data_IF_394133707550
#
_entry.id   IF_394133707550
#
_cell.length_a   1.000
_cell.length_b   1.000
_cell.length_c   1.000
_cell.angle_alpha   90.00
_cell.angle_beta   90.00
_cell.angle_gamma   90.00
#
_symmetry.space_group_name_H-M   'P 1'
#
loop_
_entity.id
_entity.type
_entity.pdbx_description
1 polymer ?
#
# COMPACT_ATOMS: atom_id res chain seq x y z
N UNK A 1 3.95 -22.46 -9.19
CA UNK A 1 3.10 -21.34 -8.21
C UNK A 1 4.02 -19.99 -9.04
N UNK A 2 3.56 -19.89 -10.68
CA UNK A 2 4.07 -18.45 -11.04
C UNK A 2 2.42 -17.45 -11.01
N UNK A 3 1.29 -17.96 -11.48
CA UNK A 3 0.20 -17.68 -11.25
C UNK A 3 -0.38 -16.63 -10.20
N UNK A 4 -0.42 -17.12 -8.89
CA UNK A 4 -0.77 -16.60 -7.71
C UNK A 4 0.19 -15.55 -7.78
N UNK A 5 1.70 -15.54 -7.30
CA UNK A 5 2.83 -14.24 -8.12
C UNK A 5 2.16 -12.89 -8.61
N UNK A 6 2.11 -13.27 -9.59
CA UNK A 6 1.47 -12.46 -10.82
C UNK A 6 0.10 -11.92 -10.46
N UNK A 7 -0.87 -12.35 -10.22
CA UNK A 7 -2.35 -12.00 -9.57
C UNK A 7 -1.78 -11.05 -8.20
N UNK A 8 -0.98 -11.73 -7.09
CA UNK A 8 -0.80 -10.91 -6.35
C UNK A 8 -0.33 -9.56 -6.66
N UNK A 9 0.65 -9.22 -7.41
CA UNK A 9 1.49 -8.38 -8.22
C UNK A 9 0.84 -7.56 -9.12
N UNK A 10 -0.35 -7.64 -9.58
CA UNK A 10 -1.24 -7.00 -10.18
C UNK A 10 -2.38 -6.23 -9.03
N UNK A 11 -3.03 -7.12 -8.10
CA UNK A 11 -3.25 -6.66 -6.81
C UNK A 11 -2.97 -5.17 -6.10
N UNK A 12 -1.78 -5.55 -5.70
CA UNK A 12 -0.62 -4.61 -4.82
C UNK A 12 -0.56 -3.48 -6.15
N UNK A 13 -0.23 -3.48 -7.72
CA UNK A 13 -0.07 -2.24 -8.43
C UNK A 13 -1.12 -2.02 -8.40
N UNK A 14 -2.96 -2.27 -8.65
CA UNK A 14 -3.93 -1.98 -8.49
C UNK A 14 -3.88 -0.65 -6.88
N UNK A 15 -3.47 -1.25 -6.16
CA UNK A 15 -3.87 -0.42 -4.61
C UNK A 15 -2.71 0.72 -4.59
N UNK A 16 -1.58 0.29 -5.06
CA UNK A 16 -0.43 1.75 -5.53
C UNK A 16 -1.09 2.60 -6.11
N UNK A 17 -2.19 2.19 -7.22
CA UNK A 17 -2.79 3.23 -8.35
C UNK A 17 -4.21 4.23 -7.35
N UNK A 18 -4.84 3.21 -6.83
CA UNK A 18 -6.00 3.73 -5.92
C UNK A 18 -5.48 4.47 -4.82
N UNK A 19 -4.45 4.32 -4.34
CA UNK A 19 -3.51 5.21 -3.02
C UNK A 19 -3.40 6.61 -3.57
N UNK A 20 -3.02 6.52 -5.31
CA UNK A 20 -2.03 8.04 -5.46
C UNK A 20 -3.28 8.59 -6.36
N UNK A 21 -4.49 8.01 -6.78
CA UNK A 21 -5.71 8.63 -7.14
C UNK A 21 -6.71 9.37 -5.56
N UNK A 22 -6.06 8.43 -4.53
CA UNK A 22 -6.90 9.07 -3.36
C UNK A 22 -5.78 10.11 -2.90
N UNK A 23 -4.81 10.82 -3.18
CA UNK A 23 -3.79 10.82 -3.24
C UNK A 23 -4.08 12.60 -3.60
N UNK A 24 -4.39 12.78 -4.94
CA UNK A 24 -4.07 13.71 -6.19
C UNK A 24 -5.58 14.36 -5.54
N UNK A 25 -6.68 13.16 -5.50
CA UNK A 25 -8.02 14.11 -5.18
C UNK A 25 -8.00 14.48 -4.18
N UNK A 26 -7.08 14.77 -3.11
CA UNK A 26 -7.23 14.63 -1.45
C UNK A 26 -6.59 16.31 -1.42
N UNK A 27 -5.42 16.06 -2.58
CA UNK A 27 -4.53 17.70 -2.24
C UNK A 27 -5.08 18.71 -3.35
N UNK A 28 -5.63 18.00 -4.60
CA UNK A 28 -6.98 18.46 -5.39
C UNK A 28 -7.98 19.65 -4.31
N UNK A 29 -8.63 18.86 -3.92
CA UNK A 29 -9.75 19.34 -2.87
C UNK A 29 -9.41 20.35 -1.31
N UNK A 30 -7.95 19.80 -1.11
CA UNK A 30 -7.34 20.00 -0.03
C UNK A 30 -8.05 19.78 1.41
N UNK A 31 -8.95 18.86 1.26
CA UNK A 31 -9.21 18.03 2.11
C UNK A 31 -8.98 16.45 3.05
N UNK A 32 -8.41 17.03 3.59
CA UNK A 32 -7.33 16.01 4.06
C UNK A 32 -7.77 15.16 5.21
N UNK A 33 -8.56 15.98 6.17
CA UNK A 33 -9.43 15.10 7.05
C UNK A 33 -10.76 14.08 6.32
N UNK A 34 -11.26 14.37 5.12
CA UNK A 34 -11.92 13.43 4.70
C UNK A 34 -10.99 12.29 3.45
N UNK A 35 -9.51 12.96 2.88
CA UNK A 35 -8.62 12.16 2.38
C UNK A 35 -8.45 11.05 3.62
N UNK A 36 -8.24 11.07 4.80
CA UNK A 36 -7.50 10.50 5.42
C UNK A 36 -8.90 9.89 6.15
N UNK A 37 -10.11 9.91 6.17
CA UNK A 37 -10.78 8.52 6.48
C UNK A 37 -10.54 7.91 4.76
N UNK A 38 -10.84 8.17 3.69
CA UNK A 38 -10.35 7.77 2.44
C UNK A 38 -9.48 6.50 2.52
N UNK A 39 -8.45 6.84 2.94
CA UNK A 39 -6.89 6.22 3.19
C UNK A 39 -7.44 4.95 4.16
N UNK A 40 -7.92 5.44 5.39
CA UNK A 40 -8.12 4.56 6.15
C UNK A 40 -9.29 3.36 5.57
N UNK A 41 -10.30 3.65 5.32
CA UNK A 41 -11.02 2.83 4.61
C UNK A 41 -10.35 1.85 3.44
N UNK A 42 -9.37 2.42 2.67
CA UNK A 42 -8.61 2.04 1.57
C UNK A 42 -7.74 1.21 1.89
N UNK A 43 -7.14 1.44 3.45
CA UNK A 43 -5.90 0.84 3.84
C UNK A 43 -6.88 -0.81 4.75
N UNK A 44 -7.74 -0.65 5.04
CA UNK A 44 -8.51 -1.80 5.65
C UNK A 44 -8.65 -2.58 4.49
N UNK A 45 -9.08 -2.42 3.12
CA UNK A 45 -9.56 -3.09 2.11
C UNK A 45 -8.10 -3.75 1.49
N UNK A 46 -7.27 -2.93 1.64
CA UNK A 46 -5.79 -3.59 0.67
C UNK A 46 -5.29 -4.02 1.96
N UNK A 47 -5.47 -4.42 3.63
CA UNK A 47 -5.13 -5.24 4.42
C UNK A 47 -5.43 -6.73 3.98
N UNK A 48 -6.98 -6.82 3.82
CA UNK A 48 -7.35 -8.02 3.31
C UNK A 48 -7.45 -8.50 2.23
N UNK A 49 -7.14 -7.73 1.05
CA UNK A 49 -6.17 -8.03 -0.05
C UNK A 49 -4.96 -8.77 -0.23
N UNK A 50 -3.76 -8.06 0.46
CA UNK A 50 -2.78 -8.65 0.92
C UNK A 50 -2.46 -10.08 1.19
N UNK A 51 -3.52 -10.14 2.79
CA UNK A 51 -3.37 -11.15 3.29
C UNK A 51 -3.66 -12.39 2.89
N UNK A 52 -4.92 -12.01 1.57
CA UNK A 52 -5.38 -13.24 0.38
C UNK A 52 -4.41 -13.24 -0.54
N UNK A 53 -3.87 -12.05 -1.07
CA UNK A 53 -2.82 -12.58 -2.34
C UNK A 53 -1.48 -12.80 -2.64
N UNK A 54 -1.23 -12.51 -0.96
CA UNK A 54 0.61 -13.11 -0.57
C UNK A 54 0.54 -13.98 0.65
N UNK A 55 -0.42 -13.60 1.25
CA UNK A 55 -0.62 -14.33 2.77
C UNK A 55 -0.95 -13.54 4.33
N UNK A 56 -1.05 -14.06 5.13
CA UNK A 56 -1.75 -13.64 6.53
C UNK A 56 -0.31 -12.83 6.72
N UNK A 57 0.86 -13.29 6.76
CA UNK A 57 2.22 -12.47 7.38
C UNK A 57 2.10 -11.35 7.05
N UNK A 58 1.58 -11.16 5.64
CA UNK A 58 2.70 -9.62 4.92
C UNK A 58 0.79 -9.01 5.39
N UNK A 59 -0.81 -9.73 5.34
CA UNK A 59 -1.28 -8.44 5.62
C UNK A 59 -1.10 -7.96 7.13
N UNK A 60 -0.52 -8.85 7.92
CA UNK A 60 -0.50 -8.40 9.20
C UNK A 60 0.56 -7.22 9.51
N UNK A 61 1.53 -7.28 8.70
CA UNK A 61 2.66 -6.25 8.67
C UNK A 61 2.51 -5.13 8.44
N UNK A 62 1.52 -5.12 7.26
CA UNK A 62 0.97 -4.13 6.50
C UNK A 62 0.10 -3.22 7.00
N UNK A 63 -0.91 -3.91 8.02
CA UNK A 63 -1.49 -3.39 9.58
C UNK A 63 -1.28 -3.09 10.20
N UNK A 64 0.02 -3.30 10.52
CA UNK A 64 0.57 -2.77 11.61
C UNK A 64 1.01 -1.48 11.56
N UNK A 65 1.23 -1.29 10.24
CA UNK A 65 1.45 0.01 9.44
C UNK A 65 0.88 0.96 10.02
N UNK A 66 1.74 2.37 11.26
CA UNK A 66 1.02 3.13 11.82
C UNK A 66 1.70 4.56 11.43
N UNK A 67 1.06 5.50 10.96
CA UNK A 67 1.80 7.16 10.76
C UNK A 67 2.28 7.14 11.95
N UNK A 68 3.59 7.70 12.66
CA UNK A 68 3.86 8.66 13.41
C UNK A 68 3.21 9.71 13.64
N UNK A 69 2.75 10.13 14.92
CA UNK A 69 2.53 11.29 15.59
C UNK A 69 2.99 12.42 14.70
N UNK A 70 2.10 13.19 13.80
CA UNK A 70 2.23 14.43 13.23
C UNK A 70 2.22 15.28 13.63
N UNK A 71 3.74 16.33 13.02
CA UNK A 71 4.46 17.42 14.38
C UNK A 71 4.35 18.83 13.59
N UNK A 72 3.98 18.50 12.11
CA UNK A 72 4.27 19.76 11.10
C UNK A 72 3.12 20.94 11.02
N UNK A 73 2.12 20.58 11.88
CA UNK A 73 1.54 21.31 11.76
C UNK A 73 0.94 21.76 10.16
N UNK A 74 1.27 21.23 9.01
CA UNK A 74 0.43 21.81 7.67
C UNK A 74 -0.29 20.28 7.74
N UNK A 75 -1.46 20.64 7.26
CA UNK A 75 -2.83 19.47 7.48
C UNK A 75 -2.46 18.38 5.64
N UNK A 76 -1.59 19.02 4.85
CA UNK A 76 -1.45 18.80 3.71
C UNK A 76 -0.29 17.76 3.83
N UNK A 77 1.19 18.48 4.13
CA UNK A 77 2.73 17.60 4.47
C UNK A 77 1.80 16.47 5.49
N UNK A 78 1.26 16.56 6.47
CA UNK A 78 0.70 15.07 7.20
C UNK A 78 0.37 14.24 6.13
N UNK A 79 -0.95 14.80 5.59
CA UNK A 79 -1.34 13.74 4.90
C UNK A 79 -0.61 13.03 3.83
N UNK A 80 0.87 14.06 3.19
CA UNK A 80 1.67 13.21 2.36
C UNK A 80 2.36 12.40 2.70
N UNK A 81 2.43 12.88 4.15
CA UNK A 81 3.32 11.16 4.93
C UNK A 81 2.61 10.59 5.37
N UNK A 82 1.19 10.51 5.55
CA UNK A 82 0.42 9.47 5.63
C UNK A 82 0.45 8.39 4.32
N UNK A 83 0.63 9.27 3.47
CA UNK A 83 0.25 8.15 1.88
C UNK A 83 1.60 7.78 1.60
N UNK A 84 2.83 7.78 1.49
CA UNK A 84 3.91 7.81 1.63
C UNK A 84 4.60 6.71 2.63
N UNK A 85 4.16 6.59 4.14
CA UNK A 85 3.88 5.38 5.13
C UNK A 85 3.34 4.60 4.38
N UNK A 86 1.99 4.26 3.70
CA UNK A 86 1.97 2.84 2.76
C UNK A 86 2.16 2.65 1.79
N UNK A 87 2.89 3.52 0.53
CA UNK A 87 2.83 3.45 -0.27
C UNK A 87 4.90 2.85 -0.43
N UNK A 88 5.18 3.12 0.28
CA UNK A 88 6.63 2.67 0.29
C UNK A 88 6.81 1.32 0.51
N UNK A 89 5.72 0.46 1.19
CA UNK A 89 5.54 -0.80 1.83
C UNK A 89 4.88 -1.26 0.95
N UNK A 90 4.21 -0.77 0.09
CA UNK A 90 3.28 -1.21 -1.01
C UNK A 90 4.50 -2.13 -2.41
N UNK A 91 5.12 -0.63 -2.71
CA UNK A 91 5.92 -0.69 -4.00
C UNK A 91 7.17 -1.45 -3.62
N UNK A 92 7.79 -1.57 -1.96
CA UNK A 92 8.33 -2.77 -2.10
C UNK A 92 8.28 -4.09 -2.22
N UNK A 93 7.05 -4.24 -1.31
CA UNK A 93 6.09 -5.59 -1.95
C UNK A 93 6.22 -6.27 -3.11
N UNK A 94 5.33 -5.17 -3.94
CA UNK A 94 5.27 -5.31 -5.45
C UNK A 94 6.71 -5.52 -5.96
N UNK A 95 7.95 -5.10 -5.77
CA UNK A 95 9.26 -5.54 -6.09
C UNK A 95 9.47 -6.81 -5.92
N UNK A 96 9.37 -7.19 -4.32
CA UNK A 96 9.70 -8.55 -3.88
C UNK A 96 8.61 -9.45 -4.37
N UNK A 97 7.31 -9.30 -5.40
CA UNK A 97 6.41 -10.08 -5.51
C UNK A 97 6.90 -10.40 -7.26
N UNK A 98 7.54 -9.20 -7.96
CA UNK A 98 8.67 -8.88 -9.47
C UNK A 98 9.57 -9.90 -9.50
N UNK A 99 10.76 -9.71 -8.45
CA UNK A 99 11.58 -10.33 -7.95
C UNK A 99 12.06 -11.75 -7.51
N UNK A 100 10.51 -12.45 -7.35
CA UNK A 100 10.52 -13.83 -6.78
C UNK A 100 11.31 -14.70 -7.65
N UNK A 101 12.34 -15.50 -6.92
CA UNK A 101 13.02 -15.93 -8.06
C UNK A 101 12.07 -17.19 -9.00
N UNK A 102 12.20 -17.38 -9.82
CA UNK A 102 11.70 -18.39 -10.68
C UNK A 102 12.60 -19.87 -9.80
N UNK A 103 12.50 -21.07 -9.50
CA UNK A 103 13.08 -21.86 -9.18
C UNK A 103 14.36 -22.11 -10.24
N UNK A 104 15.78 -21.55 -10.05
CA UNK A 104 16.78 -21.95 -10.65
C UNK A 104 17.31 -23.29 -10.24
N UNK A 105 16.32 -24.62 -11.17
CA UNK A 105 17.01 -25.76 -10.97
C UNK A 105 18.39 -25.73 -11.94
N UNK A 106 19.53 -26.04 -11.56
CA UNK A 106 20.86 -26.29 -12.32
C UNK A 106 21.56 -26.23 -11.38
N UNK A 107 22.53 -27.09 -10.88
CA UNK A 107 23.05 -28.28 -11.32
C UNK A 107 24.25 -29.04 -10.93
#
# INVERSE_FOLDING_TARGET
>A
MTNQSLAALEIIQQQLKELDALAKQTLESLNTVAGAERVAKWKARTVALITVAVGQQEGHKFAGIRPGPSFTNDMVEEFTDLIDCYRTPLAALAKQLAQAPRPSTEG
#
